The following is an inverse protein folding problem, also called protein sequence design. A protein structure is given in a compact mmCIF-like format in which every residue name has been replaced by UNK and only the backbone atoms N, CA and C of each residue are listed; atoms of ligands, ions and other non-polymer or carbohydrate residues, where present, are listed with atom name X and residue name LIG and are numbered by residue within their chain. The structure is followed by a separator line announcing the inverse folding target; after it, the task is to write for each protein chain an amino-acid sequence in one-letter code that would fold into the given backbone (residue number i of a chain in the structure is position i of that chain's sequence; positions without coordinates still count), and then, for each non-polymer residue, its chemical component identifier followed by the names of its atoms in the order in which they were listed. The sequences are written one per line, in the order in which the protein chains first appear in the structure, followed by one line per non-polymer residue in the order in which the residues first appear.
data_IF_963229529640
#
_entry.id   IF_963229529640
#
_cell.length_a   1.000
_cell.length_b   1.000
_cell.length_c   1.000
_cell.angle_alpha   90.00
_cell.angle_beta   90.00
_cell.angle_gamma   90.00
#
_symmetry.space_group_name_H-M   'P 1'
#
loop_
_entity.id
_entity.type
_entity.pdbx_description
1 polymer ?
#
# COMPACT_ATOMS: atom_id res chain seq x y z
N UNK A 1 -10.63 -19.36 21.78
CA UNK A 1 -10.07 -20.05 20.84
C UNK A 1 -10.62 -20.13 19.41
N UNK A 2 -12.06 -20.86 19.44
CA UNK A 2 -12.85 -20.70 18.36
C UNK A 2 -13.72 -19.45 17.70
N UNK A 3 -13.50 -18.98 18.96
CA UNK A 3 -14.61 -17.75 17.89
C UNK A 3 -13.60 -16.89 17.27
N UNK A 4 -11.97 -17.26 17.33
CA UNK A 4 -11.05 -15.54 16.65
C UNK A 4 -10.77 -16.31 15.42
N UNK A 5 -10.94 -17.42 15.20
CA UNK A 5 -10.79 -18.36 13.89
C UNK A 5 -11.90 -18.31 13.09
N UNK A 6 -12.76 -18.65 13.47
CA UNK A 6 -14.45 -18.20 12.74
C UNK A 6 -14.17 -16.78 12.00
N UNK A 7 -14.31 -15.64 12.85
CA UNK A 7 -14.27 -14.63 12.73
C UNK A 7 -13.05 -14.17 11.32
N UNK A 8 -11.66 -14.81 11.43
CA UNK A 8 -10.98 -14.70 10.09
C UNK A 8 -11.68 -15.22 9.08
N UNK A 9 -11.57 -16.32 9.51
CA UNK A 9 -12.35 -17.35 8.21
C UNK A 9 -13.68 -16.26 7.57
N UNK A 10 -14.53 -16.17 7.98
CA UNK A 10 -15.65 -15.48 7.73
C UNK A 10 -15.18 -14.03 6.79
N UNK A 11 -14.08 -13.35 7.05
CA UNK A 11 -13.87 -11.82 7.07
C UNK A 11 -12.71 -12.40 5.55
N UNK A 12 -11.89 -13.63 5.94
CA UNK A 12 -11.59 -13.74 4.13
C UNK A 12 -12.13 -14.52 3.41
N UNK A 13 -13.54 -14.61 3.30
CA UNK A 13 -14.31 -14.92 2.80
C UNK A 13 -15.16 -14.02 1.97
N UNK A 14 -14.93 -13.41 2.77
CA UNK A 14 -15.47 -11.70 2.59
C UNK A 14 -15.35 -11.11 1.67
N UNK A 15 -13.66 -10.95 1.79
CA UNK A 15 -12.79 -10.37 1.12
C UNK A 15 -12.85 -10.77 -0.75
N UNK A 16 -13.01 -11.53 -0.85
CA UNK A 16 -13.39 -12.16 -2.25
C UNK A 16 -14.70 -11.15 -2.89
N UNK A 17 -14.82 -10.22 -2.04
CA UNK A 17 -15.91 -8.99 -2.95
C UNK A 17 -17.23 -9.29 -3.79
N UNK A 18 -17.46 -10.83 -3.73
CA UNK A 18 -18.65 -11.49 -4.11
C UNK A 18 -19.70 -10.98 -2.88
N UNK A 19 -20.80 -10.39 -3.17
CA UNK A 19 -21.72 -11.15 -2.16
C UNK A 19 -22.36 -12.26 -1.82
N UNK A 20 -22.05 -12.84 -0.99
CA UNK A 20 -22.62 -14.15 -0.14
C UNK A 20 -23.68 -14.29 1.30
N UNK A 21 -24.67 -15.33 1.22
CA UNK A 21 -25.57 -15.63 1.78
C UNK A 21 -24.69 -15.91 3.18
N UNK A 22 -25.52 -15.72 4.23
CA UNK A 22 -24.99 -16.48 5.63
C UNK A 22 -24.90 -17.80 5.66
N UNK A 23 -25.77 -18.35 4.49
CA UNK A 23 -26.06 -19.86 4.83
C UNK A 23 -25.13 -20.38 3.96
N UNK A 24 -24.19 -19.77 2.91
CA UNK A 24 -22.81 -20.29 2.18
C UNK A 24 -21.89 -20.07 2.99
N UNK A 25 -22.14 -19.08 3.89
CA UNK A 25 -20.72 -18.55 4.56
C UNK A 25 -20.55 -19.39 6.07
N UNK A 26 -21.86 -20.00 6.82
CA UNK A 26 -21.87 -20.70 7.67
C UNK A 26 -21.27 -22.23 7.13
N UNK A 27 -22.13 -22.35 6.13
CA UNK A 27 -21.07 -24.27 5.65
C UNK A 27 -19.55 -23.91 5.25
N UNK A 28 -19.24 -23.21 4.77
CA UNK A 28 -17.91 -22.83 4.30
C UNK A 28 -17.13 -22.52 5.73
N UNK A 29 -17.56 -22.79 6.83
CA UNK A 29 -16.84 -22.87 8.27
C UNK A 29 -17.08 -23.79 8.36
N UNK A 30 -18.62 -25.17 8.54
CA UNK A 30 -18.94 -26.34 8.92
C UNK A 30 -19.60 -26.14 9.46
N UNK A 31 -20.39 -24.63 9.64
CA UNK A 31 -21.53 -24.73 10.54
C UNK A 31 -23.23 -25.32 9.58
N UNK A 32 -23.86 -26.11 10.26
CA UNK A 32 -25.07 -26.31 9.83
C UNK A 32 -26.02 -25.67 9.98
N UNK A 33 -25.98 -24.68 10.94
CA UNK A 33 -26.78 -23.59 11.24
C UNK A 33 -26.21 -22.18 11.19
N UNK A 34 -26.76 -21.30 10.05
CA UNK A 34 -26.42 -19.99 10.24
C UNK A 34 -26.59 -19.14 11.17
N UNK A 35 -27.28 -19.44 11.89
CA UNK A 35 -27.08 -18.95 13.68
C UNK A 35 -26.34 -18.82 14.23
N UNK A 36 -25.27 -19.68 14.18
CA UNK A 36 -23.88 -19.72 14.47
C UNK A 36 -23.10 -19.16 14.34
N UNK A 37 -22.90 -18.19 13.17
CA UNK A 37 -22.16 -16.97 12.81
C UNK A 37 -22.73 -15.67 12.89
N UNK A 38 -24.24 -15.44 13.01
CA UNK A 38 -24.83 -14.28 12.99
C UNK A 38 -24.12 -12.82 13.92
N UNK A 39 -23.75 -13.80 14.88
CA UNK A 39 -22.95 -12.42 16.06
C UNK A 39 -21.54 -11.83 15.02
N UNK A 40 -21.25 -12.68 14.39
CA UNK A 40 -20.11 -12.26 13.99
C UNK A 40 -20.18 -11.22 12.66
N UNK A 41 -21.77 -11.73 12.39
CA UNK A 41 -22.15 -11.00 11.06
C UNK A 41 -22.46 -10.13 11.59
N UNK A 42 -23.35 -9.32 12.51
CA UNK A 42 -23.71 -8.39 13.26
C UNK A 42 -22.72 -7.42 13.79
N UNK A 43 -21.27 -8.03 13.97
CA UNK A 43 -20.23 -7.51 14.70
C UNK A 43 -19.55 -6.71 13.89
N UNK A 44 -19.47 -7.37 12.39
CA UNK A 44 -18.64 -7.03 11.10
C UNK A 44 -19.65 -5.64 10.62
N UNK A 45 -20.73 -5.60 10.49
CA UNK A 45 -21.72 -4.96 9.81
C UNK A 45 -21.53 -3.84 11.17
N UNK A 46 -21.62 -3.99 12.95
CA UNK A 46 -21.32 -2.59 13.05
C UNK A 46 -19.73 -2.41 13.11
N UNK A 47 -19.48 -2.82 13.18
CA UNK A 47 -17.61 -2.35 12.60
C UNK A 47 -17.45 -1.66 11.25
N UNK A 48 -18.80 -1.63 10.48
CA UNK A 48 -18.44 -1.15 9.15
C UNK A 48 -18.09 -1.62 8.12
N UNK A 49 -17.58 -3.19 8.27
CA UNK A 49 -16.35 -3.93 7.86
C UNK A 49 -16.98 -4.24 6.49
N UNK A 50 -18.21 -4.83 6.66
CA UNK A 50 -19.55 -5.10 5.62
C UNK A 50 -20.37 -5.05 5.51
N UNK A 51 -21.52 -4.76 4.65
CA UNK A 51 -22.61 -3.77 4.53
C UNK A 51 -23.77 -5.52 4.64
N UNK A 52 -25.18 -5.81 4.71
CA UNK A 52 -26.26 -6.04 4.46
C UNK A 52 -26.79 -5.82 3.42
N UNK A 53 -26.84 -6.87 2.06
CA UNK A 53 -27.53 -6.57 0.94
C UNK A 53 -29.13 -6.36 1.17
N UNK A 54 -30.25 -5.70 0.46
CA UNK A 54 -31.13 -5.84 0.26
C UNK A 54 -31.62 -6.96 0.07
N UNK A 55 -32.58 -8.50 0.42
CA UNK A 55 -32.83 -9.85 -0.15
C UNK A 55 -34.09 -10.00 -1.30
N UNK A 56 -34.73 -8.77 -1.90
CA UNK A 56 -34.85 -9.10 -3.12
C UNK A 56 -34.21 -9.15 -4.43
N UNK A 57 -33.13 -8.70 -4.09
CA UNK A 57 -32.39 -8.82 -5.62
C UNK A 57 -31.61 -10.21 -5.35
N UNK A 58 -31.03 -10.74 -4.26
CA UNK A 58 -30.15 -11.98 -4.35
C UNK A 58 -31.29 -13.23 -3.55
N UNK A 59 -32.26 -12.91 -3.55
CA UNK A 59 -32.98 -13.74 -2.90
C UNK A 59 -32.91 -14.49 -1.87
N UNK A 60 -33.67 -15.38 -1.06
CA UNK A 60 -34.16 -15.26 0.35
C UNK A 60 -33.10 -15.96 1.35
N UNK A 61 -32.76 -15.19 2.07
CA UNK A 61 -31.85 -14.85 3.32
C UNK A 61 -30.85 -13.72 3.71
N UNK A 62 -30.10 -13.47 4.26
CA UNK A 62 -29.72 -12.70 4.33
C UNK A 62 -28.16 -12.58 3.76
N UNK A 63 -27.96 -11.63 2.99
CA UNK A 63 -26.67 -11.32 2.01
C UNK A 63 -25.41 -10.38 2.24
N UNK A 64 -24.55 -10.53 2.49
CA UNK A 64 -23.27 -9.57 3.36
C UNK A 64 -21.90 -9.84 2.14
N UNK A 65 -21.71 -8.28 1.88
CA UNK A 65 -20.48 -8.26 1.10
C UNK A 65 -19.87 -7.06 1.88
N UNK A 66 -18.25 -7.27 1.58
CA UNK A 66 -17.17 -6.26 1.60
C UNK A 66 -18.10 -4.65 1.52
N UNK A 67 -17.84 -3.80 2.64
CA UNK A 67 -17.87 -2.63 1.94
C UNK A 67 -17.28 -1.74 0.93
N UNK A 68 -18.19 -0.99 0.65
CA UNK A 68 -17.76 -0.22 -0.69
C UNK A 68 -16.60 1.16 -0.26
N UNK A 69 -17.07 1.23 0.31
CA UNK A 69 -16.38 2.45 1.72
C UNK A 69 -15.03 2.44 2.31
N UNK A 70 -13.99 3.10 1.67
CA UNK A 70 -12.66 3.17 1.89
C UNK A 70 -12.63 3.09 3.43
N UNK A 71 -13.00 3.90 4.08
CA UNK A 71 -12.82 4.04 5.22
C UNK A 71 -12.82 2.72 6.59
N UNK A 72 -14.01 2.15 5.90
CA UNK A 72 -14.30 0.43 6.26
C UNK A 72 -13.38 -0.40 6.29
N UNK A 73 -12.37 -0.10 4.95
CA UNK A 73 -11.81 -1.62 4.42
C UNK A 73 -10.54 -0.73 5.25
N UNK A 74 -9.86 0.13 5.26
CA UNK A 74 -8.73 0.85 6.17
C UNK A 74 -9.12 0.98 7.55
N UNK A 75 -10.21 0.66 8.07
CA UNK A 75 -9.98 0.30 9.34
C UNK A 75 -10.34 -1.54 9.65
N UNK A 76 -10.42 -2.10 8.53
CA UNK A 76 -10.49 -3.57 8.72
C UNK A 76 -8.62 -4.14 8.64
N UNK A 77 -8.54 -3.15 7.76
CA UNK A 77 -6.39 -3.08 7.54
C UNK A 77 -5.86 -3.07 9.07
N UNK A 78 -5.99 -1.67 9.66
CA UNK A 78 -5.75 -1.28 10.86
C UNK A 78 -5.51 -2.17 12.28
N UNK A 79 -6.74 -2.84 12.09
CA UNK A 79 -6.92 -3.74 12.92
C UNK A 79 -6.24 -4.77 13.47
N UNK A 80 -5.62 -4.87 14.59
CA UNK A 80 -4.42 -5.76 15.06
C UNK A 80 -5.16 -7.49 15.28
N UNK A 81 -6.02 -7.59 15.11
CA UNK A 81 -6.84 -8.75 15.23
C UNK A 81 -6.61 -9.62 13.78
N UNK A 82 -7.11 -8.86 12.45
CA UNK A 82 -7.04 -9.11 11.04
C UNK A 82 -5.82 -8.67 10.47
N UNK A 83 -4.63 -8.55 11.52
CA UNK A 83 -3.52 -8.50 10.75
C UNK A 83 -2.73 -9.39 9.71
N UNK A 84 -2.83 -10.61 9.73
CA UNK A 84 -3.49 -12.06 8.65
C UNK A 84 -3.65 -11.67 7.42
N UNK A 85 -5.00 -10.38 7.22
CA UNK A 85 -5.47 -10.20 6.00
C UNK A 85 -5.07 -9.19 5.23
N UNK A 86 -4.04 -8.00 6.00
CA UNK A 86 -3.83 -7.30 5.18
C UNK A 86 -3.09 -7.20 3.94
N UNK A 87 -2.45 -8.45 3.54
CA UNK A 87 -1.75 -8.81 2.48
C UNK A 87 -3.37 -8.52 1.04
N UNK A 88 -4.08 -9.52 1.68
CA UNK A 88 -5.38 -9.70 0.60
C UNK A 88 -6.10 -8.41 0.91
N UNK A 89 -6.09 -7.79 1.98
CA UNK A 89 -6.95 -6.00 1.63
C UNK A 89 -6.02 -4.79 0.36
N UNK A 90 -4.72 -5.62 0.56
CA UNK A 90 -3.99 -4.38 -0.42
C UNK A 90 -4.25 -4.86 -2.07
N UNK A 91 -4.19 -6.19 -2.35
CA UNK A 91 -4.80 -6.39 -3.40
C UNK A 91 -6.14 -6.16 -4.10
N UNK A 92 -6.95 -5.41 -3.04
CA UNK A 92 -8.22 -4.95 -3.51
C UNK A 92 -8.02 -3.83 -4.70
N UNK A 93 -8.50 -3.78 -5.93
CA UNK A 93 -7.52 -2.85 -6.85
C UNK A 93 -8.57 -1.69 -6.34
N UNK A 94 -9.52 -1.64 -6.20
CA UNK A 94 -10.63 -0.22 -5.98
C UNK A 94 -10.22 0.29 -4.98
N UNK A 95 -9.77 -0.70 -3.73
CA UNK A 95 -9.63 0.35 -2.39
C UNK A 95 -8.26 0.65 -2.92
N UNK A 96 -7.27 0.47 -3.21
CA UNK A 96 -5.98 1.07 -3.67
C UNK A 96 -5.61 2.19 -4.58
N UNK A 97 -6.38 1.85 -5.75
CA UNK A 97 -6.93 3.28 -6.30
C UNK A 97 -7.62 4.54 -5.32
N UNK A 98 -8.69 3.93 -4.58
CA UNK A 98 -9.28 5.76 -3.81
C UNK A 98 -8.14 6.10 -2.71
N UNK A 99 -7.38 5.05 -2.08
CA UNK A 99 -6.27 5.24 -1.03
C UNK A 99 -4.93 6.06 -1.86
N UNK A 100 -5.14 5.77 -3.24
CA UNK A 100 -4.27 6.74 -3.95
C UNK A 100 -4.72 7.99 -4.90
N UNK A 101 -6.25 8.61 -4.47
CA UNK A 101 -6.25 9.95 -5.20
C UNK A 101 -5.70 10.76 -5.50
N UNK A 102 -5.35 11.27 -4.41
CA UNK A 102 -4.75 12.26 -3.92
C UNK A 102 -3.21 12.40 -4.73
N UNK A 103 -2.89 11.30 -5.68
CA UNK A 103 -1.63 11.30 -6.72
C UNK A 103 -1.69 11.36 -8.02
N UNK A 104 -3.02 11.18 -8.39
CA UNK A 104 -3.28 11.10 -9.89
C UNK A 104 -2.40 11.99 -10.61
N UNK A 105 -2.45 13.23 -10.33
CA UNK A 105 -1.78 14.26 -10.36
C UNK A 105 -0.06 14.26 -10.96
N UNK A 106 0.28 13.22 -10.42
CA UNK A 106 1.44 12.28 -10.71
C UNK A 106 1.60 11.87 -12.10
N UNK A 107 2.82 11.75 -13.56
CA UNK A 107 2.80 11.13 -14.58
C UNK A 107 2.19 9.64 -14.56
N UNK A 108 1.32 8.99 -15.42
CA UNK A 108 0.85 7.59 -15.12
C UNK A 108 1.08 6.58 -14.54
N UNK A 109 3.03 6.47 -15.23
CA UNK A 109 3.17 5.49 -14.92
C UNK A 109 4.15 5.00 -13.47
N UNK A 110 4.28 6.34 -12.69
CA UNK A 110 4.67 6.68 -11.61
C UNK A 110 3.39 6.05 -10.70
N UNK A 111 2.45 7.04 -10.66
CA UNK A 111 1.12 6.63 -10.45
C UNK A 111 0.59 5.01 -9.86
N UNK A 112 0.74 4.20 -11.48
CA UNK A 112 0.66 3.05 -11.15
C UNK A 112 1.93 2.61 -10.40
N UNK A 113 2.80 2.73 -10.65
CA UNK A 113 4.56 2.23 -9.60
C UNK A 113 3.93 2.30 -8.27
N UNK A 114 3.42 3.24 -7.93
CA UNK A 114 3.29 3.67 -6.50
C UNK A 114 1.65 2.80 -6.00
N UNK A 115 0.78 2.63 -6.51
CA UNK A 115 -0.09 1.56 -6.53
C UNK A 115 0.39 0.47 -6.32
N UNK A 116 1.59 0.04 -7.41
CA UNK A 116 1.91 -1.23 -7.10
C UNK A 116 3.20 -1.23 -5.55
N UNK A 117 3.63 -0.48 -5.51
CA UNK A 117 4.29 -0.61 -4.40
C UNK A 117 3.51 -0.47 -2.74
N UNK A 118 2.72 -0.13 -2.79
CA UNK A 118 1.62 0.04 -2.26
C UNK A 118 1.25 -1.54 -2.00
N UNK A 119 0.83 -2.42 -2.48
CA UNK A 119 0.53 -4.05 -2.73
C UNK A 119 1.58 -4.68 -2.41
N UNK A 120 2.81 -4.20 -2.11
CA UNK A 120 3.97 -4.98 -1.97
C UNK A 120 4.41 -4.87 -0.91
N UNK A 121 4.28 -3.98 0.19
CA UNK A 121 4.61 -3.29 0.84
C UNK A 121 4.08 -3.02 2.20
N UNK A 122 3.91 -3.44 3.11
CA UNK A 122 2.53 -3.12 4.69
C UNK A 122 3.50 -1.73 4.56
N UNK A 123 4.72 -1.42 4.95
CA UNK A 123 5.04 0.34 5.57
C UNK A 123 4.44 0.63 4.48
N UNK A 124 4.96 0.44 3.25
CA UNK A 124 5.09 1.76 2.32
C UNK A 124 3.69 2.11 2.25
N UNK A 125 2.41 0.82 1.99
CA UNK A 125 0.74 1.30 2.17
C UNK A 125 0.71 2.16 3.11
N UNK A 126 1.15 2.17 4.74
CA UNK A 126 0.79 2.92 5.96
C UNK A 126 1.52 4.41 5.85
N UNK A 127 2.86 4.60 5.24
CA UNK A 127 3.28 5.37 4.34
C UNK A 127 1.89 6.40 3.61
N UNK A 128 1.89 5.67 2.37
CA UNK A 128 0.66 6.14 1.84
C UNK A 128 -0.68 6.78 2.58
N UNK A 129 -1.25 5.81 3.08
CA UNK A 129 -2.30 5.83 4.10
C UNK A 129 -2.16 7.55 5.21
N UNK A 130 -1.05 7.49 5.77
CA UNK A 130 -0.62 9.06 6.42
C UNK A 130 -0.39 9.47 6.09
N UNK A 131 -0.26 9.96 4.61
CA UNK A 131 -0.06 10.72 3.58
C UNK A 131 -0.41 10.71 2.20
N UNK A 132 -1.90 11.18 2.03
CA UNK A 132 -2.85 10.98 1.16
C UNK A 132 -2.74 11.69 -0.18
N UNK A 133 -1.57 12.26 0.04
CA UNK A 133 -1.25 12.95 -1.55
C UNK A 133 0.08 12.94 -1.63
N UNK A 134 0.59 13.41 -3.08
CA UNK A 134 2.23 13.97 -3.36
C UNK A 134 2.30 14.93 -2.74
N UNK A 135 1.23 16.48 -2.69
CA UNK A 135 1.97 17.22 -1.60
C UNK A 135 2.23 17.39 -0.31
N UNK A 136 1.23 16.14 -0.03
CA UNK A 136 1.84 15.83 1.69
C UNK A 136 3.00 15.08 2.04
N UNK A 137 3.16 13.87 0.87
CA UNK A 137 4.50 13.36 1.24
C UNK A 137 5.32 13.76 0.60
N UNK A 138 5.51 15.32 0.34
CA UNK A 138 6.85 16.31 0.04
C UNK A 138 7.03 16.44 1.00
N UNK A 139 5.45 17.18 1.75
CA UNK A 139 6.15 17.80 2.90
C UNK A 139 6.84 17.02 4.29
N UNK A 140 6.25 15.88 3.89
CA UNK A 140 6.26 14.71 5.40
C UNK A 140 8.19 14.02 4.87
N UNK A 141 8.38 13.91 3.60
CA UNK A 141 9.53 13.29 3.52
C UNK A 141 10.32 14.17 3.00
N UNK A 142 10.38 15.26 2.71
CA UNK A 142 11.31 16.79 1.92
C UNK A 142 12.89 15.59 2.58
N UNK A 143 13.07 15.64 3.64
CA UNK A 143 14.69 15.57 3.99
C UNK A 143 15.06 14.31 2.61
N UNK A 144 14.74 13.52 2.35
CA UNK A 144 14.58 12.49 1.63
C UNK A 144 14.86 12.62 -0.11
N UNK A 145 14.48 14.31 -0.05
CA UNK A 145 15.18 15.15 -1.17
C UNK A 145 16.63 15.61 -1.01
N UNK A 146 17.19 15.37 -0.34
CA UNK A 146 18.45 16.38 0.40
C UNK A 146 20.00 15.89 -0.80
N UNK A 147 19.98 14.70 -1.22
CA UNK A 147 21.03 14.24 -2.32
C UNK A 147 20.34 15.10 -3.82
N UNK A 148 18.88 15.26 -3.94
CA UNK A 148 18.62 15.65 -5.80
C UNK A 148 18.88 17.24 -5.14
N UNK A 149 19.10 18.24 -4.07
CA UNK A 149 19.73 19.47 -3.65
C UNK A 149 21.08 19.75 -3.80
N UNK A 150 21.86 18.70 -3.32
CA UNK A 150 23.36 18.32 -4.01
C UNK A 150 23.64 18.45 -5.19
N UNK A 151 23.07 17.97 -6.03
CA UNK A 151 23.20 17.97 -7.34
C UNK A 151 22.71 18.83 -8.21
N UNK A 152 21.66 19.66 -8.00
CA UNK A 152 21.03 20.69 -8.19
C UNK A 152 20.28 20.10 -9.25
N UNK A 153 19.60 18.97 -8.66
CA UNK A 153 18.24 18.11 -9.38
C UNK A 153 17.06 18.40 -9.41
N UNK A 154 17.06 20.15 -10.15
CA UNK A 154 15.65 20.77 -10.00
C UNK A 154 14.23 20.21 -10.81
N UNK A 155 14.53 19.04 -11.51
CA UNK A 155 13.24 18.29 -12.34
C UNK A 155 12.52 17.66 -11.28
N UNK A 156 10.84 18.28 -11.06
CA UNK A 156 10.12 17.90 -9.95
C UNK A 156 9.96 16.34 -10.31
N UNK A 157 10.07 15.79 -12.10
CA UNK A 157 9.39 14.24 -12.22
C UNK A 157 10.53 13.19 -11.33
N UNK A 158 11.58 13.55 -11.62
CA UNK A 158 13.29 12.82 -11.09
C UNK A 158 13.05 12.96 -9.98
N UNK A 159 12.86 13.97 -9.16
CA UNK A 159 12.44 14.32 -7.79
C UNK A 159 11.23 13.48 -6.93
N UNK A 160 10.27 13.18 -7.38
CA UNK A 160 9.07 12.68 -7.04
C UNK A 160 9.81 11.19 -7.38
N UNK A 161 10.03 10.67 -9.04
CA UNK A 161 11.00 9.27 -9.00
C UNK A 161 11.66 8.75 -7.66
N UNK A 162 12.67 9.77 -7.74
CA UNK A 162 13.67 9.67 -6.65
C UNK A 162 13.28 9.33 -5.00
N UNK A 163 12.15 9.75 -4.70
CA UNK A 163 11.63 10.19 -3.67
C UNK A 163 11.05 8.81 -3.47
N UNK A 164 10.12 8.43 -3.99
CA UNK A 164 9.57 7.30 -3.97
C UNK A 164 9.81 5.88 -3.79
N UNK A 165 11.33 6.02 -4.54
CA UNK A 165 12.75 5.06 -4.38
C UNK A 165 13.01 4.76 -3.45
N UNK A 166 13.35 5.43 -2.75
CA UNK A 166 13.84 5.84 -1.26
C UNK A 166 12.84 5.16 0.01
N UNK A 167 11.25 5.91 -0.01
CA UNK A 167 10.46 5.90 0.86
C UNK A 167 10.00 4.19 0.49
N UNK A 168 10.26 3.82 -0.51
CA UNK A 168 10.02 2.06 -1.49
C UNK A 168 11.07 1.27 -0.30
N UNK A 169 12.02 1.83 -0.89
CA UNK A 169 13.47 0.62 -0.49
C UNK A 169 13.34 0.96 1.47
N UNK A 170 13.07 1.73 1.73
CA UNK A 170 13.26 1.96 2.93
C UNK A 170 11.77 1.21 3.49
N UNK A 171 10.64 1.27 3.26
CA UNK A 171 9.71 0.28 3.43
C UNK A 171 9.98 -1.11 3.57
N UNK A 172 10.49 -1.68 3.03
CA UNK A 172 10.92 -2.94 2.23
C UNK A 172 11.95 -3.43 3.73
N UNK A 173 13.08 -2.56 3.31
CA UNK A 173 13.94 -2.88 4.60
C UNK A 173 13.04 -3.46 5.82
N UNK A 174 12.45 -2.55 6.18
CA UNK A 174 11.11 -2.57 7.48
C UNK A 174 10.64 -3.82 7.69
N UNK A 175 9.86 -3.88 6.78
CA UNK A 175 9.24 -5.21 6.26
C UNK A 175 9.89 -6.39 5.87
N UNK A 176 11.29 -6.42 5.22
CA UNK A 176 11.92 -7.44 5.74
C UNK A 176 12.03 -7.73 7.32
N UNK A 177 12.07 -7.44 8.07
CA UNK A 177 12.32 -7.46 9.81
C UNK A 177 10.75 -8.00 10.23
N UNK A 178 10.12 -7.27 9.69
CA UNK A 178 8.68 -6.90 10.94
C UNK A 178 7.53 -8.64 9.98
N UNK A 179 7.69 -9.05 9.06
CA UNK A 179 6.79 -9.16 7.93
C UNK A 179 5.50 -8.07 7.43
N UNK A 180 5.63 -8.69 6.06
CA UNK A 180 4.76 -7.46 5.56
C UNK A 180 5.26 -7.30 3.72
N UNK A 181 5.71 -8.11 3.50
CA UNK A 181 5.74 -7.92 1.95
C UNK A 181 5.31 -9.25 0.91
N UNK A 182 4.94 -8.71 0.36
CA UNK A 182 4.44 -9.49 -0.81
C UNK A 182 5.34 -10.17 -1.86
N UNK A 183 5.40 -11.69 -2.57
CA UNK A 183 5.91 -11.63 -3.34
C UNK A 183 6.60 -10.92 -4.40
N UNK A 184 7.74 -10.81 -5.01
CA UNK A 184 8.52 -9.74 -6.44
C UNK A 184 8.23 -8.38 -5.83
N UNK A 185 8.31 -8.24 -4.56
CA UNK A 185 8.32 -6.87 -3.92
C UNK A 185 9.93 -5.90 -4.54
N UNK A 186 10.76 -6.79 -4.55
CA UNK A 186 12.06 -5.75 -5.84
C UNK A 186 11.35 -5.41 -7.12
N UNK A 187 10.35 -6.04 -7.92
CA UNK A 187 10.38 -5.29 -8.93
C UNK A 187 9.69 -3.67 -9.29
N UNK A 188 8.77 -3.49 -8.34
CA UNK A 188 8.89 -1.76 -8.27
C UNK A 188 10.00 -0.82 -8.20
N UNK A 189 11.14 -1.69 -7.13
CA UNK A 189 12.34 -0.78 -7.46
C UNK A 189 13.13 -0.79 -8.63
N UNK A 190 13.51 -2.21 -9.62
CA UNK A 190 14.09 -2.65 -10.46
C UNK A 190 13.31 -1.26 -11.30
N UNK A 191 12.15 -1.01 -11.50
CA UNK A 191 11.66 -0.42 -12.55
C UNK A 191 11.71 1.35 -12.19
N UNK A 192 12.01 1.72 -11.25
CA UNK A 192 11.81 3.09 -10.54
C UNK A 192 13.65 3.52 -10.37
N UNK A 193 14.15 2.54 -10.55
CA UNK A 193 15.51 2.55 -11.13
C UNK A 193 15.89 2.97 -12.06
N UNK A 194 15.02 2.18 -13.47
CA UNK A 194 15.56 2.45 -14.35
C UNK A 194 14.98 3.79 -15.23
N UNK A 195 13.76 4.00 -14.71
CA UNK A 195 13.32 5.61 -14.71
C UNK A 195 13.94 6.78 -14.28
N UNK A 196 14.60 6.59 -13.30
CA UNK A 196 15.84 7.27 -12.69
C UNK A 196 16.95 7.47 -13.90
N UNK A 197 17.42 6.43 -14.09
CA UNK A 197 18.85 6.38 -14.96
C UNK A 197 17.97 7.31 -15.74
N UNK A 198 17.37 6.76 -16.58
CA UNK A 198 16.77 7.16 -18.40
C UNK A 198 16.72 8.69 -17.97
N UNK A 199 15.98 9.20 -17.34
CA UNK A 199 16.20 11.15 -16.62
C UNK A 199 16.83 11.46 -15.84
N UNK A 200 17.96 10.97 -15.31
CA UNK A 200 19.01 11.72 -14.62
C UNK A 200 19.26 12.84 -15.61
N UNK A 201 19.33 13.89 -14.32
CA UNK A 201 20.28 14.93 -15.18
C UNK A 201 21.67 14.58 -16.13
N UNK A 202 21.82 14.85 -16.64
CA UNK A 202 23.09 14.77 -17.84
C UNK A 202 23.96 15.52 -16.77
N UNK A 203 25.04 14.70 -16.43
CA UNK A 203 26.08 14.85 -15.54
C UNK A 203 27.29 15.72 -16.79
N UNK A 204 26.41 17.35 -16.54
CA UNK A 204 27.70 18.32 -16.56
C UNK A 204 28.20 18.20 -15.33
N UNK A 205 29.19 17.07 -15.24
CA UNK A 205 29.95 17.53 -14.44
C UNK A 205 31.04 18.42 -14.44
N UNK A 206 30.86 19.85 -14.65
CA UNK A 206 31.56 20.70 -14.81
C UNK A 206 32.83 20.71 -13.09
N UNK A 207 33.83 20.02 -13.44
CA UNK A 207 34.54 20.00 -12.58
C UNK A 207 34.08 21.20 -11.00
N UNK A 208 34.07 19.63 -9.95
CA UNK A 208 34.18 20.82 -8.32
C UNK A 208 35.48 21.02 -8.66
N UNK A 209 35.68 22.70 -8.08
CA UNK A 209 36.79 23.41 -7.60
C UNK A 209 37.32 23.11 -6.38
N UNK A 210 37.45 21.36 -5.89
CA UNK A 210 37.45 21.53 -4.18
C UNK A 210 38.38 20.16 -4.21
N UNK A 211 39.04 19.35 -4.70
CA UNK A 211 40.17 19.24 -4.30
C UNK A 211 41.90 20.22 -4.47
N UNK A 212 42.57 19.90 -3.91
CA UNK A 212 43.31 21.08 -4.03
C UNK A 212 44.68 20.39 -4.73
N UNK A 213 45.31 21.70 -5.68
CA UNK A 213 46.51 21.31 -6.02
C UNK A 213 47.46 21.52 -5.17
N UNK A 214 47.53 20.27 -4.20
CA UNK A 214 48.97 20.17 -3.56
C UNK A 214 49.62 19.17 -3.92
N UNK A 215 51.00 19.91 -4.84
CA UNK A 215 51.80 19.01 -5.53
C UNK A 215 53.72 20.29 -5.86
N UNK A 216 53.74 21.07 -4.88
CA UNK A 216 55.03 21.84 -4.84
C UNK A 216 55.77 20.32 -3.89
N UNK A 217 56.32 19.34 -5.03
CA UNK A 217 57.43 18.78 -4.30
C UNK A 217 58.47 19.29 -5.03
N UNK A 218 59.54 19.79 -3.79
CA UNK A 218 60.75 20.14 -4.49
C UNK A 218 61.62 18.97 -5.28
N UNK A 219 62.90 19.97 -6.60
CA UNK A 219 64.07 19.37 -6.67
C UNK A 219 64.89 20.81 -6.48
N UNK A 220 65.45 20.15 -5.96
CA UNK A 220 67.45 21.01 -5.91
C UNK A 220 67.39 22.04 -6.92
#
# INVERSE_FOLDING_TARGET
MVRTEVSLKLMSLLLQGDPVSDRQLAAEIGFKNPRNIATHLRSFVNMGYITCLPGDEYGPGNWYQLTSKKEGVLALYQSAFYKRLRNRIREIPWFVAEMTEGFRDLPPDLFLLIQEMMTKSHTFFTMVAASPSHERMLATYSLYLFPCRLMHAEDPYFQACFLYAQLYSEAVTRDIAQGGLAERFLEPLDRIQKVLTDVAPSSRMSALPFLGTGSHCDRE
#
